data_IF_982672912864
#
_entry.id   IF_982672912864
#
_cell.length_a   1.000
_cell.length_b   1.000
_cell.length_c   1.000
_cell.angle_alpha   90.00
_cell.angle_beta   90.00
_cell.angle_gamma   90.00
#
_symmetry.space_group_name_H-M   'P 1'
#
loop_
_entity.id
_entity.type
_entity.pdbx_description
1 polymer ?
#
# COMPACT_ATOMS: atom_id res chain seq x y z
N UNK A 1 -0.26 -24.63 28.66
CA UNK A 1 -1.28 -24.87 28.95
C UNK A 1 -1.85 -24.60 27.64
N UNK A 2 -2.64 -25.05 26.97
CA UNK A 2 -3.07 -24.46 25.57
C UNK A 2 -4.51 -24.36 25.82
N UNK A 3 -4.94 -23.12 25.36
CA UNK A 3 -6.10 -22.55 25.75
C UNK A 3 -7.29 -22.74 24.64
N UNK A 4 -8.41 -23.15 24.84
CA UNK A 4 -9.59 -23.76 24.43
C UNK A 4 -9.50 -23.18 22.90
N UNK A 5 -9.94 -24.03 21.79
CA UNK A 5 -10.35 -23.61 20.72
C UNK A 5 -11.76 -22.47 20.81
N UNK A 6 -11.52 -21.06 20.52
CA UNK A 6 -13.03 -20.40 20.00
C UNK A 6 -13.89 -21.69 19.59
N UNK A 7 -15.00 -20.90 19.61
CA UNK A 7 -16.51 -21.41 18.91
C UNK A 7 -16.05 -20.77 17.44
N UNK A 8 -16.28 -22.10 16.39
CA UNK A 8 -16.54 -22.15 14.85
C UNK A 8 -17.62 -21.04 14.63
N UNK A 9 -16.99 -20.35 13.66
CA UNK A 9 -18.23 -19.19 13.08
C UNK A 9 -19.03 -19.76 12.80
N UNK A 10 -20.82 -19.77 12.50
CA UNK A 10 -21.93 -20.18 11.62
C UNK A 10 -21.26 -20.25 10.23
N UNK A 11 -21.62 -21.02 9.49
CA UNK A 11 -21.74 -20.61 7.67
C UNK A 11 -22.28 -19.55 7.27
N UNK A 12 -21.82 -18.78 6.49
CA UNK A 12 -22.06 -17.80 5.38
C UNK A 12 -21.71 -18.07 3.93
N UNK A 13 -23.15 -17.89 3.49
CA UNK A 13 -23.20 -18.25 1.99
C UNK A 13 -22.16 -17.78 1.31
N UNK A 14 -21.62 -18.61 0.37
CA UNK A 14 -20.68 -17.91 -0.48
C UNK A 14 -21.24 -17.33 -1.41
N UNK A 15 -21.51 -15.57 -0.87
CA UNK A 15 -21.61 -14.61 -2.33
C UNK A 15 -20.62 -14.36 -2.96
N UNK A 16 -20.34 -14.91 -3.96
CA UNK A 16 -19.31 -13.91 -4.75
C UNK A 16 -19.11 -12.51 -5.32
N UNK A 17 -18.67 -11.76 -5.74
CA UNK A 17 -18.43 -10.67 -6.75
C UNK A 17 -19.44 -11.07 -7.72
N UNK A 18 -20.53 -10.80 -7.37
CA UNK A 18 -21.77 -11.08 -8.58
C UNK A 18 -21.67 -9.70 -9.95
N UNK A 19 -21.42 -10.11 -10.44
CA UNK A 19 -21.48 -8.88 -11.56
C UNK A 19 -23.10 -9.10 -12.22
N UNK A 20 -23.77 -8.26 -11.98
CA UNK A 20 -25.35 -7.88 -12.13
C UNK A 20 -25.18 -7.02 -12.95
N UNK A 21 -26.36 -6.77 -13.57
CA UNK A 21 -26.35 -5.86 -14.91
C UNK A 21 -26.47 -4.28 -14.76
N UNK A 22 -26.04 -3.87 -13.13
CA UNK A 22 -26.04 -2.47 -12.40
C UNK A 22 -24.80 -2.27 -12.44
N UNK A 23 -23.69 -2.96 -12.75
CA UNK A 23 -22.02 -2.84 -11.76
C UNK A 23 -22.05 -3.16 -10.63
N UNK A 24 -20.71 -3.39 -10.28
CA UNK A 24 -19.72 -4.10 -9.06
C UNK A 24 -20.93 -3.62 -8.07
N UNK A 25 -22.34 -4.17 -6.94
CA UNK A 25 -22.86 -3.57 -5.83
C UNK A 25 -21.77 -4.05 -5.43
N UNK A 26 -21.95 -3.12 -4.31
CA UNK A 26 -20.50 -3.91 -2.88
C UNK A 26 -20.77 -5.07 -2.09
N UNK A 27 -20.66 -6.16 -2.52
CA UNK A 27 -20.73 -7.53 -2.07
C UNK A 27 -20.51 -7.52 -0.89
N UNK A 28 -21.33 -8.10 -0.27
CA UNK A 28 -20.98 -8.35 1.26
C UNK A 28 -19.84 -8.85 1.56
N UNK A 29 -18.73 -8.13 2.61
CA UNK A 29 -18.21 -8.91 2.97
C UNK A 29 -17.88 -9.26 4.15
N UNK A 30 -17.31 -10.93 3.71
CA UNK A 30 -16.60 -12.03 4.61
C UNK A 30 -15.96 -11.32 5.87
N UNK A 31 -16.66 -11.31 7.07
CA UNK A 31 -15.65 -10.81 8.38
C UNK A 31 -15.63 -11.84 9.48
N UNK A 32 -14.19 -11.55 10.24
CA UNK A 32 -13.55 -13.04 11.09
C UNK A 32 -13.75 -11.84 12.39
N UNK A 33 -14.51 -11.86 13.28
CA UNK A 33 -14.05 -11.06 14.39
C UNK A 33 -13.04 -11.83 15.03
N UNK A 34 -11.89 -10.94 15.50
CA UNK A 34 -10.58 -11.51 16.15
C UNK A 34 -10.17 -10.61 16.84
N UNK A 35 -9.26 -10.77 17.81
CA UNK A 35 -7.95 -10.17 18.39
C UNK A 35 -6.98 -9.88 17.30
N UNK A 36 -6.29 -8.62 17.46
CA UNK A 36 -4.88 -8.78 16.99
C UNK A 36 -3.61 -10.30 17.60
N UNK A 37 -3.53 -10.78 17.03
CA UNK A 37 -2.54 -12.34 17.11
C UNK A 37 -3.27 -13.18 17.00
N UNK A 38 -4.29 -13.34 16.90
CA UNK A 38 -5.59 -14.99 16.69
C UNK A 38 -5.12 -14.79 15.30
N UNK A 39 -5.33 -16.34 14.95
CA UNK A 39 -4.84 -17.11 13.95
C UNK A 39 -6.09 -17.88 13.63
N UNK A 40 -5.96 -17.52 12.32
CA UNK A 40 -7.44 -18.77 11.39
C UNK A 40 -6.87 -19.24 10.86
N UNK A 41 -7.69 -20.38 9.95
CA UNK A 41 -7.38 -21.32 9.30
C UNK A 41 -8.71 -21.30 8.19
N UNK A 42 -8.38 -20.41 6.87
CA UNK A 42 -9.99 -20.60 6.05
C UNK A 42 -9.67 -21.34 4.88
N UNK A 43 -10.49 -22.32 4.92
CA UNK A 43 -10.78 -22.77 3.29
C UNK A 43 -11.91 -22.45 2.72
N UNK A 44 -10.92 -22.77 1.55
CA UNK A 44 -12.54 -22.48 0.03
C UNK A 44 -12.50 -23.51 -0.28
N UNK A 45 -13.69 -24.23 -0.56
CA UNK A 45 -13.94 -25.84 -0.92
C UNK A 45 -14.92 -25.04 -2.29
N UNK A 46 -15.12 -25.29 -3.12
CA UNK A 46 -15.33 -25.86 -4.45
C UNK A 46 -15.95 -27.22 -5.30
N UNK A 47 -17.03 -27.54 -5.39
CA UNK A 47 -17.17 -28.57 -5.98
C UNK A 47 -17.01 -28.86 -7.61
N UNK A 48 -15.64 -29.84 -8.16
CA UNK A 48 -15.56 -29.44 -9.18
C UNK A 48 -16.41 -30.21 -10.41
N UNK A 49 -17.53 -30.78 -9.78
CA UNK A 49 -18.78 -31.13 -11.01
C UNK A 49 -19.43 -29.75 -11.14
N UNK A 50 -19.93 -29.08 -9.75
CA UNK A 50 -20.73 -28.07 -9.30
C UNK A 50 -20.27 -26.78 -9.11
N UNK A 51 -19.42 -26.05 -10.06
CA UNK A 51 -18.77 -24.95 -9.93
C UNK A 51 -19.50 -23.77 -9.31
N UNK A 52 -20.72 -23.85 -9.39
CA UNK A 52 -21.54 -22.68 -8.68
C UNK A 52 -21.76 -23.48 -6.99
N UNK A 53 -21.66 -24.27 -6.48
CA UNK A 53 -21.00 -24.75 -4.97
C UNK A 53 -19.81 -24.60 -4.40
N UNK A 54 -19.88 -22.90 -3.79
CA UNK A 54 -18.89 -22.78 -2.92
C UNK A 54 -19.03 -22.62 -1.63
N UNK A 55 -18.51 -23.15 -0.89
CA UNK A 55 -17.91 -23.34 0.76
C UNK A 55 -17.02 -22.40 1.39
N UNK A 56 -17.02 -21.63 2.07
CA UNK A 56 -16.21 -21.10 2.73
C UNK A 56 -16.01 -21.22 4.48
N UNK A 57 -15.29 -22.09 5.09
CA UNK A 57 -15.25 -22.35 6.43
C UNK A 57 -14.01 -21.86 6.84
N UNK A 58 -14.13 -20.98 8.06
CA UNK A 58 -12.48 -21.10 8.98
C UNK A 58 -12.91 -21.50 10.43
N UNK A 59 -11.78 -21.97 11.04
CA UNK A 59 -11.62 -22.57 12.32
C UNK A 59 -10.29 -21.28 13.19
N UNK A 60 -10.85 -21.46 14.84
CA UNK A 60 -9.76 -20.30 15.11
C UNK A 60 -8.49 -21.51 15.56
N UNK A 61 -7.00 -21.41 15.04
CA UNK A 61 -6.00 -22.02 15.39
C UNK A 61 -5.30 -21.05 16.78
N UNK A 62 -6.24 -20.59 17.42
CA UNK A 62 -5.01 -19.81 18.51
C UNK A 62 -5.24 -18.55 18.43
N UNK A 63 -3.63 -18.48 19.71
CA UNK A 63 -3.71 -16.67 19.36
C UNK A 63 -1.85 -16.79 19.73
N UNK A 64 -0.99 -15.86 18.93
CA UNK A 64 0.42 -15.78 19.02
C UNK A 64 0.75 -14.34 18.63
N UNK A 65 2.10 -14.06 19.29
CA UNK A 65 2.85 -12.99 19.37
C UNK A 65 2.32 -12.40 17.57
N UNK A 66 1.91 -11.38 17.88
CA UNK A 66 1.64 -10.33 16.62
C UNK A 66 3.05 -9.83 15.97
N UNK A 67 3.42 -11.00 14.96
CA UNK A 67 4.67 -10.23 13.77
C UNK A 67 3.57 -9.65 12.98
N UNK A 68 4.49 -8.33 13.44
CA UNK A 68 4.34 -7.05 11.96
C UNK A 68 4.46 -7.50 10.49
N UNK A 69 4.55 -7.50 9.40
CA UNK A 69 5.65 -8.01 8.40
C UNK A 69 6.23 -6.27 7.94
N UNK A 70 7.83 -6.40 7.88
CA UNK A 70 8.41 -5.19 7.95
C UNK A 70 7.70 -4.28 6.23
N UNK A 71 7.96 -3.11 6.79
CA UNK A 71 7.09 -2.40 6.02
C UNK A 71 7.60 -2.17 4.82
N UNK A 72 6.71 -2.24 3.63
CA UNK A 72 7.19 -2.15 2.24
C UNK A 72 6.89 -1.08 1.84
N UNK A 73 7.36 -0.38 0.68
CA UNK A 73 7.28 1.41 0.47
C UNK A 73 6.85 1.39 -0.99
N UNK A 74 6.08 2.00 -1.48
CA UNK A 74 5.59 2.38 -2.95
C UNK A 74 5.88 3.48 -3.34
N UNK A 75 6.14 3.67 -4.01
CA UNK A 75 5.75 5.42 -4.85
C UNK A 75 4.40 5.45 -5.70
N UNK A 76 3.81 6.39 -5.71
CA UNK A 76 2.98 6.82 -6.39
C UNK A 76 2.68 8.35 -6.57
N UNK A 77 2.21 8.85 -8.29
CA UNK A 77 2.52 9.85 -8.71
C UNK A 77 1.55 10.35 -9.65
N UNK A 78 1.40 11.27 -10.78
CA UNK A 78 0.86 11.66 -11.85
C UNK A 78 1.46 10.22 -12.91
N UNK A 79 2.41 9.97 -12.90
CA UNK A 79 3.34 8.75 -13.72
C UNK A 79 2.13 7.86 -13.83
N UNK A 80 1.67 7.04 -12.64
CA UNK A 80 0.95 5.78 -12.29
C UNK A 80 -0.48 6.22 -12.53
N UNK A 81 -1.19 7.51 -12.30
CA UNK A 81 -2.36 8.07 -12.20
C UNK A 81 -2.87 7.67 -10.65
N UNK A 82 -1.49 8.19 -10.04
CA UNK A 82 -1.82 8.15 -8.37
C UNK A 82 -1.91 6.71 -7.67
N UNK A 83 -1.68 5.49 -8.67
CA UNK A 83 -1.88 3.96 -8.24
C UNK A 83 -3.00 3.82 -8.94
N UNK A 84 -3.57 4.21 -10.06
CA UNK A 84 -4.51 3.80 -10.61
C UNK A 84 -3.92 2.56 -11.87
N UNK A 85 -2.61 2.71 -12.32
CA UNK A 85 -1.71 2.69 -12.74
C UNK A 85 -0.91 1.56 -11.86
N UNK A 86 -1.28 0.98 -11.10
CA UNK A 86 -0.47 0.55 -10.04
C UNK A 86 0.72 1.20 -9.23
N UNK A 87 1.42 0.33 -8.60
CA UNK A 87 2.56 1.38 -7.59
C UNK A 87 4.06 0.67 -7.93
N UNK A 88 5.00 1.90 -7.81
CA UNK A 88 6.10 1.21 -7.60
C UNK A 88 6.82 0.80 -6.70
N UNK A 89 7.24 0.05 -6.11
CA UNK A 89 7.72 -0.91 -5.07
C UNK A 89 9.27 -0.30 -4.70
N UNK A 90 9.47 -0.30 -3.78
CA UNK A 90 10.55 0.42 -3.28
C UNK A 90 11.37 -0.35 -2.48
N UNK A 91 12.68 -0.20 -3.02
CA UNK A 91 13.36 -1.46 -2.89
C UNK A 91 14.55 -1.43 -1.61
N UNK A 92 15.02 -1.77 -0.33
CA UNK A 92 15.84 -1.18 0.65
C UNK A 92 17.26 -1.23 0.32
N UNK A 93 17.88 -0.22 0.14
CA UNK A 93 19.84 0.04 -0.06
C UNK A 93 20.00 -0.83 1.22
N UNK A 94 20.87 -1.59 0.75
CA UNK A 94 21.70 -2.87 1.78
C UNK A 94 20.96 -2.59 3.26
N UNK A 95 21.77 -2.30 4.07
CA UNK A 95 21.23 -2.65 5.93
C UNK A 95 20.92 -1.31 5.99
N UNK A 96 20.66 -0.65 5.21
CA UNK A 96 20.07 1.02 5.52
C UNK A 96 18.77 1.00 5.93
N UNK A 97 18.14 2.61 6.66
CA UNK A 97 17.31 2.76 6.89
C UNK A 97 16.35 3.62 5.33
N UNK A 98 17.14 3.12 3.97
CA UNK A 98 17.15 3.67 3.14
C UNK A 98 16.45 2.69 1.98
N UNK A 99 15.28 3.37 1.47
CA UNK A 99 14.79 2.78 -0.01
C UNK A 99 14.76 3.45 -1.23
N UNK A 100 14.87 2.41 -1.87
CA UNK A 100 14.32 3.43 -3.25
C UNK A 100 14.15 2.88 -4.56
N UNK A 101 13.89 3.81 -5.32
CA UNK A 101 12.88 2.85 -6.68
C UNK A 101 13.65 4.20 -7.84
N UNK A 102 13.43 3.55 -9.17
CA UNK A 102 13.54 4.44 -10.43
C UNK A 102 12.07 5.38 -10.80
N UNK A 103 11.88 6.14 -11.51
CA UNK A 103 11.15 7.06 -12.13
C UNK A 103 11.82 7.68 -13.25
N UNK A 104 10.99 7.66 -14.25
CA UNK A 104 11.53 7.74 -15.78
C UNK A 104 10.16 9.53 -16.15
N UNK A 105 10.31 10.55 -15.78
CA UNK A 105 9.43 11.92 -15.89
C UNK A 105 9.04 11.76 -16.84
N UNK A 106 7.40 11.77 -17.06
CA UNK A 106 6.66 12.18 -18.02
C UNK A 106 6.23 13.25 -18.28
N UNK A 107 6.72 14.53 -17.51
CA UNK A 107 6.80 15.62 -17.74
C UNK A 107 7.30 16.84 -17.52
N UNK A 108 7.93 17.54 -17.38
CA UNK A 108 8.99 18.70 -16.31
C UNK A 108 8.87 18.64 -14.84
N UNK A 109 7.73 18.27 -14.72
CA UNK A 109 7.93 18.14 -13.20
C UNK A 109 6.75 17.27 -12.71
N UNK A 110 7.52 16.50 -11.65
CA UNK A 110 6.47 15.00 -11.69
C UNK A 110 5.64 14.75 -9.91
N UNK A 111 4.70 14.73 -9.44
CA UNK A 111 4.45 14.84 -8.21
C UNK A 111 3.98 13.52 -7.57
N UNK A 112 4.57 12.87 -6.67
CA UNK A 112 4.40 11.89 -5.74
C UNK A 112 4.77 11.87 -4.77
N UNK A 113 4.24 10.60 -3.88
CA UNK A 113 3.96 10.39 -2.31
C UNK A 113 4.70 9.01 -2.43
N UNK A 114 4.18 8.58 -1.12
CA UNK A 114 4.55 7.09 -0.70
C UNK A 114 3.85 6.41 -0.24
N UNK A 115 3.32 5.63 -0.61
CA UNK A 115 2.51 4.46 0.58
C UNK A 115 3.11 3.32 0.79
N UNK A 116 2.63 3.08 2.14
CA UNK A 116 2.99 2.33 3.32
C UNK A 116 2.38 1.24 3.09
N UNK A 117 2.69 -0.37 3.07
CA UNK A 117 2.06 -1.47 2.86
C UNK A 117 1.07 -1.48 1.45
N UNK A 118 1.39 -0.46 -0.02
CA UNK A 118 0.15 0.03 -0.54
C UNK A 118 -1.04 0.23 0.09
N UNK A 119 -1.34 0.48 1.15
CA UNK A 119 -2.33 1.55 1.69
C UNK A 119 -2.05 2.75 1.69
N UNK A 120 -3.71 3.64 0.91
CA UNK A 120 -3.51 5.02 0.72
C UNK A 120 -4.26 5.23 1.79
N UNK A 121 -3.92 4.75 3.20
CA UNK A 121 -4.39 5.21 4.87
C UNK A 121 -3.32 5.46 4.87
N UNK A 122 -2.58 4.85 4.94
CA UNK A 122 -0.92 5.02 4.94
C UNK A 122 0.57 5.72 4.43
N UNK A 123 -0.38 6.80 3.70
CA UNK A 123 0.59 7.71 3.01
C UNK A 123 1.50 8.56 3.72
N UNK A 124 2.34 8.84 3.30
CA UNK A 124 3.69 9.28 3.70
C UNK A 124 3.93 10.31 2.66
N UNK A 125 4.51 11.57 3.20
CA UNK A 125 4.17 13.12 2.22
C UNK A 125 4.41 14.02 2.95
N UNK A 126 4.68 15.03 1.92
CA UNK A 126 5.54 16.64 3.06
C UNK A 126 4.35 17.53 3.45
N UNK A 127 4.69 18.29 4.49
CA UNK A 127 3.37 19.38 5.00
C UNK A 127 3.44 20.48 4.17
N UNK A 128 3.76 20.38 2.65
CA UNK A 128 3.56 21.07 1.92
C UNK A 128 2.93 20.91 0.53
N UNK A 129 2.41 21.65 0.16
CA UNK A 129 1.91 21.33 -1.50
C UNK A 129 3.42 21.29 -2.60
N UNK A 130 3.33 20.46 -3.42
CA UNK A 130 4.57 20.09 -4.15
C UNK A 130 5.41 20.57 -3.72
N UNK A 131 5.83 20.13 -2.80
CA UNK A 131 7.57 20.22 -1.92
C UNK A 131 8.45 19.68 -2.84
N UNK A 132 9.57 20.57 -3.05
CA UNK A 132 11.24 20.27 -3.51
C UNK A 132 12.11 19.17 -2.40
N UNK A 133 12.66 18.80 -2.96
CA UNK A 133 13.76 18.47 -2.04
C UNK A 133 14.62 19.20 -1.04
N UNK A 134 14.83 20.55 -1.36
CA UNK A 134 15.70 21.72 -1.21
C UNK A 134 14.95 22.69 -0.14
N UNK A 135 13.20 22.53 -0.55
CA UNK A 135 12.82 23.13 0.68
C UNK A 135 12.30 22.39 1.82
N UNK A 136 12.48 23.72 2.54
CA UNK A 136 12.15 22.96 3.99
C UNK A 136 11.18 22.45 4.50
N UNK A 137 10.51 21.82 4.76
CA UNK A 137 9.67 20.59 5.16
C UNK A 137 9.54 19.75 6.11
N UNK A 138 8.59 18.94 6.81
CA UNK A 138 8.68 18.05 7.36
C UNK A 138 7.66 17.22 6.70
N UNK A 139 8.19 15.87 6.84
CA UNK A 139 7.56 14.32 6.59
C UNK A 139 6.35 14.07 7.30
N UNK A 140 5.26 13.92 7.05
CA UNK A 140 3.97 13.38 7.62
C UNK A 140 4.12 12.08 7.46
N UNK A 141 2.73 11.32 8.01
CA UNK A 141 2.64 10.29 7.91
C UNK A 141 3.37 9.21 8.56
N UNK A 142 3.24 7.71 8.80
CA UNK A 142 2.25 6.96 7.87
C UNK A 142 0.61 7.61 8.34
N UNK A 143 -0.29 7.79 7.64
CA UNK A 143 -1.88 8.35 7.84
C UNK A 143 -2.47 8.73 6.37
N UNK A 144 -3.91 9.06 6.93
CA UNK A 144 -4.42 9.48 5.40
C UNK A 144 -4.10 10.73 4.87
N UNK A 145 -4.07 10.61 3.76
CA UNK A 145 -3.07 11.79 3.13
C UNK A 145 -4.78 12.70 2.26
N UNK A 146 -3.88 14.09 2.62
CA UNK A 146 -4.95 15.32 1.89
C UNK A 146 -4.25 14.87 0.22
N UNK A 147 -4.89 15.52 -0.96
CA UNK A 147 -5.37 15.23 -2.02
C UNK A 147 -3.96 16.85 -2.53
N UNK A 148 -3.67 17.19 -1.77
CA UNK A 148 -2.67 18.58 -2.17
C UNK A 148 -1.17 18.31 -1.85
N UNK A 149 -1.00 17.42 -0.85
CA UNK A 149 0.00 17.33 -0.28
C UNK A 149 1.24 16.59 -0.69
N UNK A 150 1.69 16.81 -2.09
CA UNK A 150 3.00 15.84 -2.74
C UNK A 150 4.51 16.57 -2.97
N UNK A 151 5.16 15.57 -2.88
CA UNK A 151 6.45 15.94 -3.54
C UNK A 151 6.71 16.44 -4.74
N UNK A 152 7.13 17.24 -5.63
CA UNK A 152 7.85 17.37 -7.22
C UNK A 152 8.98 17.42 -7.18
N UNK A 153 9.39 16.40 -7.97
CA UNK A 153 10.59 16.20 -9.04
C UNK A 153 10.18 16.97 -10.18
N UNK A 154 11.75 17.96 -10.43
CA UNK A 154 11.59 19.05 -11.46
C UNK A 154 10.90 20.19 -10.73
N UNK A 155 10.57 20.54 -9.80
CA UNK A 155 10.34 22.06 -9.32
C UNK A 155 11.63 22.85 -9.09
N UNK A 156 12.28 22.32 -8.33
CA UNK A 156 13.97 22.94 -7.94
C UNK A 156 14.28 23.15 -9.62
N UNK A 157 14.50 24.17 -9.37
CA UNK A 157 15.90 24.52 -11.28
C UNK A 157 16.88 24.10 -10.67
N UNK A 158 17.78 23.30 -9.66
CA UNK A 158 18.80 22.76 -9.54
C UNK A 158 18.87 21.25 -10.11
N UNK A 159 17.41 20.76 -10.23
CA UNK A 159 17.37 19.21 -10.86
C UNK A 159 17.04 19.47 -12.06
N UNK A 160 17.41 20.06 -13.21
CA UNK A 160 17.67 20.45 -14.32
C UNK A 160 16.86 19.14 -15.00
N UNK A 161 15.40 18.79 -14.49
CA UNK A 161 14.69 17.90 -14.90
C UNK A 161 14.17 18.15 -16.34
N UNK A 162 14.16 17.21 -17.30
CA UNK A 162 13.34 17.17 -18.64
C UNK A 162 12.48 15.72 -18.92
N UNK A 163 11.70 16.21 -19.30
CA UNK A 163 10.82 14.53 -19.71
C UNK A 163 11.73 13.44 -20.59
N UNK A 164 11.91 12.35 -19.86
CA UNK A 164 11.97 11.76 -20.11
C UNK A 164 13.47 11.03 -19.53
N UNK A 165 13.85 12.15 -18.97
CA UNK A 165 15.24 11.55 -17.43
C UNK A 165 14.87 11.02 -16.64
N UNK A 166 15.37 10.17 -16.05
CA UNK A 166 15.77 8.76 -15.28
C UNK A 166 16.04 9.59 -14.00
N UNK A 167 15.06 9.36 -12.98
CA UNK A 167 15.75 10.05 -11.75
C UNK A 167 15.52 8.81 -10.70
N UNK A 168 16.80 8.55 -9.75
CA UNK A 168 16.59 7.47 -8.30
C UNK A 168 15.88 8.42 -6.98
N UNK A 169 14.89 7.87 -6.42
CA UNK A 169 13.73 8.48 -5.22
C UNK A 169 14.53 7.43 -4.09
N UNK A 170 15.10 8.39 -3.41
CA UNK A 170 14.72 7.68 -1.92
C UNK A 170 14.43 7.97 -0.64
N UNK A 171 13.61 7.39 0.01
CA UNK A 171 13.40 7.71 1.58
C UNK A 171 14.02 7.19 2.15
N UNK A 172 14.48 8.02 3.47
CA UNK A 172 15.05 7.49 4.63
C UNK A 172 13.96 7.26 5.66
N UNK A 173 13.70 6.20 6.53
CA UNK A 173 12.91 5.61 7.42
C UNK A 173 13.08 6.64 8.72
N UNK A 174 14.67 6.30 8.94
CA UNK A 174 15.19 7.20 10.74
C UNK A 174 15.10 8.44 10.44
N UNK A 175 15.61 9.17 9.31
CA UNK A 175 15.91 10.17 9.46
C UNK A 175 14.32 11.11 8.75
N UNK A 176 13.03 10.53 8.64
CA UNK A 176 11.77 10.86 7.93
C UNK A 176 11.87 11.52 6.93
N UNK A 177 12.96 10.83 5.86
CA UNK A 177 13.23 12.38 4.47
C UNK A 177 13.17 11.49 3.25
N UNK A 178 12.47 12.16 1.94
CA UNK A 178 12.63 12.08 0.88
C UNK A 178 13.61 13.28 0.02
N UNK A 179 14.05 12.34 -0.32
CA UNK A 179 15.41 12.64 -1.60
C UNK A 179 15.20 12.20 -3.00
N UNK A 180 16.01 12.52 -3.85
CA UNK A 180 15.82 12.31 -5.40
C UNK A 180 17.67 12.89 -5.72
N UNK A 181 17.81 11.68 -7.05
CA UNK A 181 19.17 12.33 -7.63
C UNK A 181 18.32 12.18 -9.23
N UNK A 182 18.72 12.84 -10.27
CA UNK A 182 19.32 12.51 -11.60
C UNK A 182 20.05 11.49 -11.89
N UNK A 183 19.78 10.67 -12.72
CA UNK A 183 21.17 9.25 -12.88
C UNK A 183 21.18 9.70 -14.56
#
# INVERSE_FOLDING_TARGET
AGRPAGPAGADAPTTGPDTREGGVQAAPRWKIDGNLGDKFSITFVRDPENLDECEVQWEGLGSGPVQEPAPRYFLIGAQNRWGHDGSIEMVKVGTTSTYSCKIVLQDKQEPFRILMHKRFDMCIRPDKQDCSQIQAHKVLGPDTASEDQCWAIGKAGTDKAKQGDTFQVMYDTAEKKASWRKL
#
